data_IF_917726425165
#
_entry.id   IF_917726425165
#
_cell.length_a   1.000
_cell.length_b   1.000
_cell.length_c   1.000
_cell.angle_alpha   90.00
_cell.angle_beta   90.00
_cell.angle_gamma   90.00
#
_symmetry.space_group_name_H-M   'P 1'
#
loop_
_entity.id
_entity.type
_entity.pdbx_description
1 polymer ?
#
# COMPACT_ATOMS: atom_id res chain seq x y z
N UNK A 1 -13.67 -14.36 -2.32
CA UNK A 1 -15.22 -15.26 -2.13
C UNK A 1 -15.92 -13.88 -2.35
N UNK A 2 -17.06 -14.54 -2.90
CA UNK A 2 -18.25 -13.41 -3.84
C UNK A 2 -19.66 -14.45 -3.22
N UNK A 3 -20.45 -13.44 -2.70
CA UNK A 3 -21.66 -13.86 -2.30
C UNK A 3 -22.94 -12.95 -2.70
N UNK A 4 -23.56 -13.92 -3.08
CA UNK A 4 -24.91 -13.16 -3.84
C UNK A 4 -25.77 -12.68 -2.84
N UNK A 5 -26.57 -11.41 -3.22
CA UNK A 5 -27.55 -10.63 -2.22
C UNK A 5 -28.51 -11.21 -1.84
N UNK A 6 -29.59 -10.66 -2.21
CA UNK A 6 -31.40 -10.80 -2.16
C UNK A 6 -31.73 -11.58 -3.42
N UNK A 7 -31.58 -10.75 -4.41
CA UNK A 7 -32.10 -10.97 -5.56
C UNK A 7 -30.76 -11.49 -6.66
N UNK A 8 -31.32 -12.02 -7.80
CA UNK A 8 -30.10 -12.51 -9.27
C UNK A 8 -29.52 -11.25 -9.44
N UNK A 9 -28.10 -11.22 -9.65
CA UNK A 9 -27.11 -10.17 -10.19
C UNK A 9 -26.18 -10.29 -10.75
N UNK A 10 -26.07 -9.67 -12.00
CA UNK A 10 -24.94 -9.67 -13.27
C UNK A 10 -23.72 -9.18 -12.98
N UNK A 11 -22.51 -9.86 -12.56
CA UNK A 11 -21.20 -9.70 -12.50
C UNK A 11 -20.88 -9.31 -13.80
N UNK A 12 -19.98 -8.46 -14.52
CA UNK A 12 -19.86 -8.13 -15.73
C UNK A 12 -17.99 -8.31 -15.30
N UNK A 13 -17.48 -7.99 -14.42
CA UNK A 13 -15.92 -7.97 -13.89
C UNK A 13 -15.26 -8.05 -12.43
N UNK A 14 -14.27 -8.41 -12.06
CA UNK A 14 -13.57 -8.06 -10.68
C UNK A 14 -12.33 -7.96 -10.88
N UNK A 15 -12.43 -7.19 -10.68
CA UNK A 15 -11.46 -5.90 -10.74
C UNK A 15 -10.49 -5.89 -9.18
N UNK A 16 -8.96 -6.33 -9.23
CA UNK A 16 -8.26 -6.15 -8.20
C UNK A 16 -7.15 -4.99 -8.33
N UNK A 17 -6.68 -4.11 -7.07
CA UNK A 17 -5.70 -3.47 -7.43
C UNK A 17 -4.83 -3.54 -6.01
N UNK A 18 -3.64 -3.60 -6.17
CA UNK A 18 -2.14 -3.49 -5.27
C UNK A 18 -2.41 -2.66 -5.45
N UNK A 19 -2.56 -1.34 -3.61
CA UNK A 19 -2.41 -0.17 -3.06
C UNK A 19 -1.44 -0.20 -1.88
N UNK A 20 -1.02 1.25 -1.97
CA UNK A 20 -0.23 1.88 -0.94
C UNK A 20 -0.26 2.88 -0.72
N UNK A 21 0.35 3.47 0.87
CA UNK A 21 0.09 5.12 0.95
C UNK A 21 2.02 5.29 0.62
N UNK A 22 1.58 6.44 0.56
CA UNK A 22 2.32 7.48 0.65
C UNK A 22 2.11 8.52 1.11
N UNK A 23 2.88 9.42 1.57
CA UNK A 23 3.07 10.78 2.55
C UNK A 23 3.74 11.77 0.89
N UNK A 24 2.34 12.96 0.86
CA UNK A 24 3.20 13.56 0.22
C UNK A 24 3.00 14.73 1.17
N UNK A 25 3.64 16.52 0.28
CA UNK A 25 3.39 17.42 0.79
C UNK A 25 2.23 18.27 0.23
N UNK A 26 1.04 19.03 1.03
CA UNK A 26 0.11 20.12 0.26
C UNK A 26 0.26 21.29 0.65
N UNK A 27 0.01 21.84 0.15
CA UNK A 27 -0.65 23.67 0.56
C UNK A 27 -1.32 23.61 1.77
N UNK A 28 -0.96 24.32 2.78
CA UNK A 28 -2.40 24.36 4.07
C UNK A 28 -3.14 25.43 3.74
N UNK A 29 -4.42 24.85 3.32
CA UNK A 29 -5.50 26.38 2.80
C UNK A 29 -6.21 26.69 4.10
N UNK A 30 -5.65 26.89 5.43
CA UNK A 30 -6.34 27.43 6.38
C UNK A 30 -5.64 28.45 7.08
N UNK A 31 -4.55 29.14 6.02
CA UNK A 31 -4.47 30.36 6.55
C UNK A 31 -3.34 31.37 5.89
N UNK A 32 -3.78 31.93 5.07
CA UNK A 32 -3.36 32.80 3.75
C UNK A 32 -3.16 34.68 4.47
N UNK A 33 -2.10 34.08 5.88
CA UNK A 33 -1.87 34.98 6.46
C UNK A 33 -0.32 34.56 7.07
N UNK A 34 1.01 35.00 6.18
CA UNK A 34 2.50 34.60 6.76
C UNK A 34 3.16 33.60 6.50
N UNK A 35 2.77 33.20 5.54
CA UNK A 35 4.21 31.85 4.97
C UNK A 35 3.74 30.72 4.20
N UNK A 36 4.57 29.89 3.62
CA UNK A 36 3.78 29.01 2.54
C UNK A 36 4.30 27.71 3.55
N UNK A 37 3.22 27.32 4.25
CA UNK A 37 3.11 26.50 5.03
C UNK A 37 2.79 25.14 4.71
N UNK A 38 3.49 23.87 4.46
CA UNK A 38 3.15 23.01 3.67
C UNK A 38 2.49 21.66 4.79
N UNK A 39 1.74 20.89 4.42
CA UNK A 39 1.04 20.08 5.60
C UNK A 39 1.71 18.54 4.93
N UNK A 40 1.86 17.81 5.53
CA UNK A 40 1.99 16.18 5.04
C UNK A 40 0.59 15.48 5.10
N UNK A 41 0.50 14.84 3.82
CA UNK A 41 -0.95 14.39 3.80
C UNK A 41 -0.86 13.27 3.23
N UNK A 42 -1.50 11.92 3.34
CA UNK A 42 -1.65 10.52 2.99
C UNK A 42 -2.14 10.93 1.97
N UNK A 43 -1.52 9.80 0.99
CA UNK A 43 -2.05 9.98 -0.45
C UNK A 43 -1.90 8.49 -1.19
N UNK A 44 -2.79 7.63 -1.35
CA UNK A 44 -2.84 6.04 -2.06
C UNK A 44 -2.47 6.14 -3.52
N UNK A 45 -1.46 5.06 -3.95
CA UNK A 45 -0.66 5.04 -4.96
C UNK A 45 -1.36 3.57 -5.44
N UNK A 46 -1.41 3.29 -6.21
CA UNK A 46 -1.84 2.18 -6.99
C UNK A 46 -0.73 0.99 -7.70
N UNK A 47 -0.22 0.38 -7.32
CA UNK A 47 0.90 -0.61 -7.82
C UNK A 47 0.55 -1.62 -8.71
N UNK A 48 -0.31 -1.95 -8.89
CA UNK A 48 -0.57 -2.98 -9.72
C UNK A 48 -2.39 -2.36 -10.25
N UNK A 49 -2.82 -3.44 -11.21
CA UNK A 49 -4.26 -3.76 -11.58
C UNK A 49 -4.27 -5.16 -12.19
N UNK A 50 -5.13 -5.73 -11.44
CA UNK A 50 -5.53 -6.81 -12.87
C UNK A 50 -7.10 -6.82 -12.66
N UNK A 51 -7.42 -7.36 -14.25
CA UNK A 51 -9.24 -7.60 -13.70
C UNK A 51 -9.09 -9.14 -14.44
N UNK A 52 -10.04 -9.50 -13.67
CA UNK A 52 -10.36 -11.14 -13.95
C UNK A 52 -11.74 -11.16 -14.87
N UNK A 53 -11.81 -12.00 -16.00
CA UNK A 53 -12.69 -11.53 -16.88
C UNK A 53 -13.67 -12.36 -16.65
N UNK A 54 -13.99 -12.07 -15.58
CA UNK A 54 -14.68 -13.38 -15.28
C UNK A 54 -16.46 -12.43 -15.11
N UNK A 55 -17.21 -12.61 -16.50
CA UNK A 55 -18.82 -12.41 -16.54
C UNK A 55 -19.58 -13.68 -16.06
N UNK A 56 -20.23 -13.06 -15.07
CA UNK A 56 -20.73 -14.18 -14.34
C UNK A 56 -22.45 -13.66 -13.52
N UNK A 57 -23.50 -14.59 -13.98
CA UNK A 57 -24.46 -14.51 -12.71
C UNK A 57 -24.17 -14.81 -11.25
N UNK A 58 -24.65 -14.08 -10.47
CA UNK A 58 -24.93 -14.73 -8.98
C UNK A 58 -25.90 -14.65 -8.22
N UNK A 59 -26.89 -16.14 -8.50
CA UNK A 59 -27.80 -15.89 -7.70
C UNK A 59 -28.20 -15.79 -6.05
N UNK A 60 -29.24 -15.33 -5.32
CA UNK A 60 -29.87 -15.07 -4.47
C UNK A 60 -29.40 -16.14 -3.45
N UNK A 61 -28.12 -15.81 -2.52
CA UNK A 61 -27.44 -16.30 -1.32
C UNK A 61 -26.58 -17.68 -2.25
N UNK A 62 -25.88 -17.47 -3.50
CA UNK A 62 -25.06 -18.02 -3.99
C UNK A 62 -23.70 -18.11 -3.44
N UNK A 63 -22.89 -18.38 -3.26
CA UNK A 63 -21.78 -18.32 -2.81
C UNK A 63 -20.17 -18.97 -3.97
N UNK A 64 -19.79 -18.43 -4.39
CA UNK A 64 -18.51 -18.39 -5.71
C UNK A 64 -17.26 -18.12 -4.92
N UNK A 65 -16.50 -19.08 -5.26
CA UNK A 65 -15.13 -19.00 -4.58
C UNK A 65 -13.83 -18.73 -6.22
N UNK A 66 -13.26 -17.95 -6.25
CA UNK A 66 -11.94 -17.63 -7.50
C UNK A 66 -11.07 -17.96 -6.57
N UNK A 67 -9.95 -19.10 -7.42
CA UNK A 67 -8.65 -18.87 -6.89
C UNK A 67 -8.10 -17.90 -7.69
N UNK A 68 -6.97 -17.38 -7.50
CA UNK A 68 -6.32 -16.13 -8.02
C UNK A 68 -4.96 -16.13 -7.94
N UNK A 69 -3.77 -15.87 -8.75
CA UNK A 69 -2.29 -15.82 -8.73
C UNK A 69 -2.01 -14.60 -9.42
N UNK A 70 -1.41 -13.56 -8.30
CA UNK A 70 -1.44 -11.94 -8.68
C UNK A 70 0.70 -11.40 -8.66
N UNK A 71 0.80 -11.45 -9.77
CA UNK A 71 2.71 -11.50 -9.93
C UNK A 71 2.68 -9.69 -9.04
N UNK A 72 3.10 -9.53 -7.57
CA UNK A 72 3.64 -8.62 -6.98
C UNK A 72 4.61 -7.87 -7.34
N UNK A 73 4.27 -6.45 -7.83
CA UNK A 73 5.67 -5.47 -8.28
C UNK A 73 6.70 -5.62 -7.35
N UNK A 74 7.92 -5.91 -7.80
CA UNK A 74 9.09 -5.65 -6.92
C UNK A 74 9.43 -4.83 -5.96
N UNK A 75 8.95 -3.35 -6.69
CA UNK A 75 9.00 -1.99 -5.54
C UNK A 75 7.94 -2.00 -4.98
N UNK A 76 7.39 -3.22 -4.39
CA UNK A 76 5.96 -2.91 -3.44
C UNK A 76 6.85 -2.46 -1.93
N UNK A 77 6.19 -1.60 -1.91
CA UNK A 77 6.85 -1.47 0.16
C UNK A 77 7.02 -2.54 0.56
N UNK A 78 7.92 -2.83 1.71
CA UNK A 78 7.79 -3.41 2.55
C UNK A 78 6.77 -2.77 3.77
N UNK A 79 6.03 -3.40 4.17
CA UNK A 79 5.33 -3.11 5.56
C UNK A 79 5.70 -3.02 7.14
N UNK A 80 6.66 -2.26 7.40
CA UNK A 80 7.52 -1.81 8.55
C UNK A 80 6.83 -0.37 8.79
N UNK A 81 6.75 -0.20 10.10
CA UNK A 81 6.48 1.17 10.78
C UNK A 81 5.01 1.36 10.00
N UNK A 82 4.71 2.75 9.20
CA UNK A 82 3.33 3.32 8.84
C UNK A 82 3.10 3.23 7.26
N UNK A 83 4.27 2.29 6.91
CA UNK A 83 4.01 1.66 5.29
C UNK A 83 2.79 0.79 5.67
N UNK A 84 1.90 0.77 4.88
CA UNK A 84 0.68 0.26 4.45
C UNK A 84 0.29 0.08 2.80
N UNK A 85 0.27 -1.82 2.49
CA UNK A 85 -0.23 -2.10 1.25
C UNK A 85 -1.45 -3.31 1.75
N UNK A 86 -2.77 -2.89 0.80
CA UNK A 86 -3.41 -3.15 0.25
C UNK A 86 -3.92 -3.87 -0.75
N UNK A 87 -4.93 -4.57 -0.81
CA UNK A 87 -5.43 -5.54 -1.98
C UNK A 87 -6.54 -4.75 -2.03
N UNK A 88 -7.62 -4.01 -3.17
CA UNK A 88 -9.06 -3.73 -3.24
C UNK A 88 -9.00 -4.80 -4.18
N UNK A 89 -10.64 -4.98 -3.66
CA UNK A 89 -11.44 -5.72 -4.89
C UNK A 89 -12.69 -5.17 -5.03
N UNK A 90 -13.02 -4.89 -6.21
CA UNK A 90 -14.46 -4.58 -7.09
C UNK A 90 -14.98 -5.25 -7.64
N UNK A 91 -16.06 -5.73 -6.87
CA UNK A 91 -16.74 -5.98 -8.49
C UNK A 91 -17.85 -5.11 -9.47
N UNK A 92 -17.86 -5.12 -11.03
CA UNK A 92 -18.52 -4.11 -11.57
C UNK A 92 -20.14 -4.85 -11.74
N UNK A 93 -20.98 -4.73 -11.29
CA UNK A 93 -22.26 -4.90 -11.45
C UNK A 93 -23.04 -4.07 -11.63
N UNK A 94 -23.54 -5.29 -13.13
CA UNK A 94 -24.23 -4.51 -14.04
C UNK A 94 -25.77 -3.71 -13.20
N UNK A 95 -25.90 -2.40 -13.56
CA UNK A 95 -26.98 -1.34 -12.77
C UNK A 95 -27.44 -1.51 -11.50
N UNK A 96 -26.17 -1.82 -10.68
CA UNK A 96 -26.33 -1.50 -9.36
C UNK A 96 -24.92 -0.78 -8.81
N UNK A 97 -24.94 -0.50 -7.01
CA UNK A 97 -23.75 0.13 -6.39
C UNK A 97 -22.60 -1.46 -6.67
N UNK A 98 -21.60 -0.67 -7.23
CA UNK A 98 -20.54 -1.87 -7.27
C UNK A 98 -20.01 -2.34 -5.44
N UNK A 99 -20.32 -3.62 -5.21
CA UNK A 99 -19.46 -3.48 -3.72
C UNK A 99 -17.48 -3.57 -4.15
N UNK A 100 -17.52 -2.75 -3.12
CA UNK A 100 -15.76 -2.95 -2.74
C UNK A 100 -15.66 -3.71 -1.54
N UNK A 101 -13.97 -4.29 -1.34
CA UNK A 101 -13.50 -5.15 -0.22
C UNK A 101 -12.17 -4.35 -0.16
N UNK A 102 -11.69 -4.51 1.10
CA UNK A 102 -10.07 -3.86 1.31
C UNK A 102 -9.44 -4.90 2.27
N UNK A 103 -8.04 -5.58 1.71
CA UNK A 103 -7.73 -6.37 2.40
C UNK A 103 -6.16 -6.13 2.57
N UNK A 104 -5.85 -5.74 4.04
CA UNK A 104 -4.15 -5.48 4.68
C UNK A 104 -3.30 -6.38 4.46
N UNK A 105 -2.54 -6.37 3.77
CA UNK A 105 -1.61 -7.31 3.37
C UNK A 105 0.17 -6.85 4.35
N UNK A 106 0.24 -7.84 4.17
CA UNK A 106 1.99 -7.60 4.98
C UNK A 106 3.07 -8.06 4.05
N UNK A 107 3.93 -7.24 3.22
CA UNK A 107 4.82 -7.30 2.70
C UNK A 107 6.43 -7.44 3.28
N UNK A 108 6.83 -8.28 3.55
CA UNK A 108 8.04 -9.02 4.18
C UNK A 108 9.23 -8.32 3.14
N UNK A 109 10.32 -7.77 3.91
CA UNK A 109 11.83 -7.78 2.92
C UNK A 109 12.51 -8.93 2.53
N UNK A 110 12.60 -8.81 1.37
CA UNK A 110 13.46 -9.84 0.31
C UNK A 110 14.43 -10.09 1.66
N UNK A 111 15.67 -11.48 0.72
CA UNK A 111 16.28 -11.93 1.37
C UNK A 111 17.24 -10.57 1.60
N UNK A 112 17.97 -10.36 0.38
CA UNK A 112 19.05 -9.02 0.72
C UNK A 112 18.55 -7.95 1.44
N UNK A 113 17.44 -7.33 1.24
CA UNK A 113 16.95 -6.15 2.26
C UNK A 113 17.04 -6.79 3.48
N UNK A 114 16.52 -7.76 4.22
CA UNK A 114 17.06 -8.53 5.22
C UNK A 114 18.05 -8.29 6.09
N UNK A 115 19.27 -9.03 4.81
CA UNK A 115 20.56 -8.93 5.26
C UNK A 115 21.08 -7.40 5.24
N UNK A 116 20.94 -6.37 4.69
CA UNK A 116 21.29 -4.97 4.52
C UNK A 116 20.65 -4.36 6.15
N UNK A 117 19.18 -4.86 6.56
CA UNK A 117 18.88 -4.25 8.03
C UNK A 117 19.70 -5.13 8.64
N UNK A 118 19.81 -6.27 8.59
CA UNK A 118 20.46 -7.05 9.72
C UNK A 118 21.79 -6.49 9.82
N UNK A 119 22.73 -6.20 8.74
CA UNK A 119 24.07 -5.72 8.94
C UNK A 119 23.76 -4.46 9.35
N UNK A 120 23.19 -3.47 9.57
CA UNK A 120 23.08 -2.35 10.62
C UNK A 120 22.46 -2.35 11.66
N UNK A 121 21.35 -3.61 12.25
CA UNK A 121 21.51 -3.73 13.24
C UNK A 121 22.33 -4.25 14.70
N UNK A 122 23.27 -4.75 13.69
CA UNK A 122 24.71 -5.50 14.05
C UNK A 122 25.90 -4.76 14.25
N UNK A 123 25.45 -3.32 13.86
CA UNK A 123 26.48 -2.51 13.95
C UNK A 123 25.69 -1.52 14.99
N UNK A 124 24.98 -2.20 15.56
CA UNK A 124 24.07 -0.73 16.66
C UNK A 124 23.06 0.04 16.42
N UNK A 125 22.74 -0.04 15.35
CA UNK A 125 21.78 0.47 15.13
C UNK A 125 20.46 0.51 14.72
N UNK A 126 19.10 1.19 15.07
CA UNK A 126 17.65 0.90 15.07
C UNK A 126 16.96 1.26 14.49
N UNK A 127 16.00 1.41 13.93
CA UNK A 127 15.22 1.95 13.08
C UNK A 127 14.49 2.62 13.62
N UNK A 128 14.38 3.81 13.72
CA UNK A 128 13.41 5.01 14.18
C UNK A 128 12.29 5.30 13.66
N UNK A 129 12.41 5.00 12.61
CA UNK A 129 10.93 5.35 11.14
C UNK A 129 11.21 4.75 9.41
N UNK A 130 9.92 4.32 9.45
CA UNK A 130 9.95 4.15 7.77
C UNK A 130 8.49 4.61 7.79
N UNK A 131 8.81 5.35 6.21
CA UNK A 131 7.53 5.53 5.95
C UNK A 131 8.21 5.71 4.20
N UNK A 132 6.98 5.91 3.62
CA UNK A 132 6.38 6.10 2.24
C UNK A 132 6.52 8.10 1.71
N UNK A 133 7.56 8.38 1.00
CA UNK A 133 7.71 9.73 1.11
C UNK A 133 7.59 10.20 -0.31
N UNK A 134 7.10 10.73 -0.84
CA UNK A 134 6.96 11.80 -2.26
C UNK A 134 8.40 11.99 -2.17
N UNK A 135 8.66 11.77 -3.65
CA UNK A 135 10.04 11.91 -4.51
C UNK A 135 9.72 12.23 -5.96
N UNK A 136 10.80 13.35 -6.14
CA UNK A 136 10.60 13.46 -7.76
C UNK A 136 11.74 12.45 -8.55
N UNK A 137 11.39 12.49 -9.95
CA UNK A 137 12.76 11.67 -10.97
C UNK A 137 12.88 10.33 -10.39
N UNK A 138 12.12 9.49 -9.96
CA UNK A 138 11.91 8.11 -10.05
C UNK A 138 10.94 7.18 -10.39
N UNK A 139 10.54 6.44 -10.61
CA UNK A 139 9.71 5.38 -11.08
C UNK A 139 8.65 5.39 -10.97
N UNK A 140 8.53 5.29 -9.11
CA UNK A 140 7.37 5.92 -7.97
C UNK A 140 6.95 7.18 -8.16
N UNK A 141 5.92 7.60 -7.33
CA UNK A 141 6.37 8.90 -6.85
C UNK A 141 6.53 9.70 -5.61
N UNK A 142 6.89 8.16 -4.90
CA UNK A 142 7.45 7.67 -3.46
C UNK A 142 8.59 7.24 -3.06
N UNK A 143 9.45 6.86 -2.36
CA UNK A 143 10.33 5.96 -1.59
C UNK A 143 9.92 5.57 -0.25
N UNK A 144 10.21 4.49 -0.26
CA UNK A 144 10.31 3.80 1.44
C UNK A 144 11.72 4.53 1.93
N UNK A 145 11.81 5.37 2.86
CA UNK A 145 12.88 6.03 3.28
C UNK A 145 13.04 5.23 4.62
N UNK A 146 13.50 4.72 4.96
CA UNK A 146 14.42 3.91 6.52
C UNK A 146 15.01 5.46 7.38
N UNK A 147 14.77 5.20 8.44
CA UNK A 147 15.48 6.11 9.51
C UNK A 147 15.91 5.24 9.99
N UNK A 148 17.11 5.18 9.98
CA UNK A 148 17.86 4.56 11.41
C UNK A 148 18.99 5.68 12.62
N UNK A 149 18.87 5.23 13.89
CA UNK A 149 19.77 5.37 14.68
C UNK A 149 20.62 4.62 15.31
N UNK A 150 22.02 5.44 15.43
CA UNK A 150 22.86 4.64 16.33
C UNK A 150 22.26 4.71 17.78
N UNK A 151 22.13 3.66 18.25
CA UNK A 151 21.71 3.08 19.36
C UNK A 151 22.93 2.23 20.70
N UNK A 152 23.47 1.86 19.95
CA UNK A 152 24.99 1.51 20.73
C UNK A 152 25.64 1.10 19.73
N UNK A 153 27.37 1.04 20.23
CA UNK A 153 28.14 1.12 19.39
C UNK A 153 29.21 1.93 19.11
N UNK A 154 30.16 2.18 17.76
CA UNK A 154 31.08 3.38 17.69
C UNK A 154 30.57 4.29 17.02
N UNK A 155 28.84 4.59 16.78
CA UNK A 155 28.36 5.32 16.13
C UNK A 155 27.50 6.26 16.80
N UNK A 156 27.29 5.79 18.37
CA UNK A 156 26.32 6.48 19.47
C UNK A 156 26.91 7.48 19.91
N UNK A 157 26.07 8.46 19.98
CA UNK A 157 26.45 9.95 20.10
C UNK A 157 27.09 10.74 18.97
N UNK A 158 27.65 9.94 17.54
CA UNK A 158 28.02 10.70 16.44
C UNK A 158 27.59 11.35 15.66
N UNK A 159 26.34 10.41 15.48
CA UNK A 159 24.93 11.05 14.35
C UNK A 159 24.06 11.56 15.41
N UNK A 160 23.65 12.75 14.83
CA UNK A 160 22.36 13.74 15.54
C UNK A 160 21.88 14.12 14.39
#
# INVERSE_FOLDING_TARGET
HVYGGATEQAIDNIDLKLCCRYIAEAPDDRGAREGHSMRRVPQTHVLAKWSLPYAFTIHSGEERTFDVKLDVPWNTPVTIGDAKVWLETGLDVAAALDPTDKDILTVRPDPLMDAVLSAFEAQGLRIRQVECEEVKGFDLPFVQEFELVPTDGPYHGVWR
#
